data_IF_734821137112
#
_entry.id   IF_734821137112
#
_cell.length_a   1.000
_cell.length_b   1.000
_cell.length_c   1.000
_cell.angle_alpha   90.00
_cell.angle_beta   90.00
_cell.angle_gamma   90.00
#
_symmetry.space_group_name_H-M   'P 1'
#
loop_
_entity.id
_entity.type
_entity.pdbx_description
1 polymer ?
#
# COMPACT_ATOMS: atom_id res chain seq x y z
N UNK A 1 33.98 20.94 -6.70
CA UNK A 1 33.45 20.15 -7.69
C UNK A 1 33.86 18.70 -7.38
N UNK A 2 32.94 17.85 -6.43
CA UNK A 2 32.48 16.84 -6.15
C UNK A 2 31.10 16.51 -5.93
N UNK A 3 31.57 15.34 -6.83
CA UNK A 3 29.55 15.22 -7.50
C UNK A 3 29.05 14.68 -6.96
N UNK A 4 27.54 15.32 -6.55
CA UNK A 4 26.60 14.82 -6.83
C UNK A 4 25.85 13.45 -7.01
N UNK A 5 25.96 12.53 -5.58
CA UNK A 5 25.47 11.11 -5.92
C UNK A 5 25.36 11.18 -4.41
N UNK A 6 25.09 11.58 -3.41
CA UNK A 6 24.67 11.10 -1.48
C UNK A 6 23.50 11.46 -1.23
N UNK A 7 22.26 12.14 -2.04
CA UNK A 7 21.05 12.69 -1.29
C UNK A 7 20.25 12.63 -2.15
N UNK A 8 19.61 11.34 -3.06
CA UNK A 8 18.43 10.85 -3.66
C UNK A 8 17.12 10.23 -2.27
N UNK A 9 18.13 9.76 -1.83
CA UNK A 9 17.32 8.39 -1.06
C UNK A 9 16.93 9.51 0.58
N UNK A 10 17.37 10.42 1.14
CA UNK A 10 16.41 10.93 2.02
C UNK A 10 15.48 12.23 1.25
N UNK A 11 15.42 12.31 -0.10
CA UNK A 11 14.59 13.24 -0.30
C UNK A 11 13.19 12.20 -0.92
N UNK A 12 13.88 10.96 -1.32
CA UNK A 12 12.26 9.97 -1.31
C UNK A 12 11.72 9.50 -0.19
N UNK A 13 12.57 9.80 0.80
CA UNK A 13 11.34 9.45 2.63
C UNK A 13 10.66 10.30 2.46
N UNK A 14 11.63 11.92 2.53
CA UNK A 14 10.89 13.33 2.63
C UNK A 14 9.84 13.03 1.70
N UNK A 15 9.67 12.94 0.71
CA UNK A 15 8.64 13.26 -0.09
C UNK A 15 7.33 11.82 0.19
N UNK A 16 8.03 10.71 0.50
CA UNK A 16 6.95 9.55 1.18
C UNK A 16 6.26 10.04 2.39
N UNK A 17 7.08 10.80 3.51
CA UNK A 17 6.27 10.91 4.25
C UNK A 17 5.12 12.08 4.79
N UNK A 18 5.98 13.08 3.35
CA UNK A 18 4.72 14.51 2.56
C UNK A 18 3.69 13.79 2.22
N UNK A 19 3.59 12.70 1.60
CA UNK A 19 2.41 12.35 0.79
C UNK A 19 1.69 11.69 1.74
N UNK A 20 2.53 10.90 2.70
CA UNK A 20 1.15 10.29 3.83
C UNK A 20 0.62 11.23 4.64
N UNK A 21 1.38 12.29 5.02
CA UNK A 21 0.76 13.13 5.62
C UNK A 21 -0.38 14.23 4.72
N UNK A 22 -0.18 14.61 3.61
CA UNK A 22 -1.35 14.86 2.31
C UNK A 22 -2.67 14.10 2.61
N UNK A 23 -2.61 13.06 2.21
CA UNK A 23 -3.73 11.86 2.24
C UNK A 23 -4.32 12.16 3.75
N UNK A 24 -3.54 11.73 4.89
CA UNK A 24 -4.12 12.19 6.30
C UNK A 24 -5.21 13.67 6.79
N UNK A 25 -4.21 14.59 5.96
CA UNK A 25 -4.63 16.06 5.73
C UNK A 25 -6.36 15.70 4.45
N UNK A 26 -6.48 15.52 4.01
CA UNK A 26 -7.63 14.90 2.80
C UNK A 26 -7.27 16.19 1.76
N UNK A 27 -5.91 16.39 1.68
CA UNK A 27 -4.79 17.06 0.37
C UNK A 27 -4.47 16.25 -0.56
N UNK A 28 -5.40 15.52 -1.47
CA UNK A 28 -4.93 14.69 -2.36
C UNK A 28 -3.37 15.62 -3.75
N UNK A 29 -4.10 16.27 -3.98
CA UNK A 29 -3.45 17.37 -5.20
C UNK A 29 -2.48 17.83 -3.97
N UNK A 30 -2.03 18.17 -2.95
CA UNK A 30 -0.89 18.34 -2.63
C UNK A 30 0.20 16.93 -2.54
N UNK A 31 -0.47 15.72 -1.99
CA UNK A 31 0.25 14.41 -2.18
C UNK A 31 0.45 13.93 -3.27
N UNK A 32 -0.15 14.34 -4.52
CA UNK A 32 0.44 13.89 -5.81
C UNK A 32 1.57 14.44 -5.94
N UNK A 33 1.97 16.20 -5.91
CA UNK A 33 3.03 16.76 -5.93
C UNK A 33 4.65 15.84 -5.04
N UNK A 34 4.12 14.74 -4.46
CA UNK A 34 4.95 14.31 -3.47
C UNK A 34 5.55 12.34 -3.89
N UNK A 35 4.35 12.57 -5.17
CA UNK A 35 4.22 10.81 -5.17
C UNK A 35 4.70 10.38 -6.86
N UNK A 36 5.47 9.52 -7.18
CA UNK A 36 6.05 8.57 -8.52
C UNK A 36 5.08 8.48 -9.34
N UNK A 37 3.80 9.00 -9.92
CA UNK A 37 2.40 8.50 -10.52
C UNK A 37 2.21 8.57 -11.92
N UNK A 38 3.43 8.80 -12.46
CA UNK A 38 3.90 8.49 -14.32
C UNK A 38 4.95 7.58 -14.29
N UNK A 39 5.50 6.98 -13.09
CA UNK A 39 6.47 5.97 -13.26
C UNK A 39 5.96 5.03 -11.55
N UNK A 40 5.17 4.39 -12.04
CA UNK A 40 5.49 3.34 -11.18
C UNK A 40 6.84 2.88 -10.84
N UNK A 41 7.34 2.74 -9.78
CA UNK A 41 8.31 2.28 -9.19
C UNK A 41 8.71 0.62 -9.04
N UNK A 42 8.38 -0.29 -10.52
CA UNK A 42 8.71 -1.22 -9.99
C UNK A 42 10.37 -1.02 -10.34
N UNK A 43 10.97 0.24 -10.75
CA UNK A 43 12.28 0.33 -11.22
C UNK A 43 12.87 1.54 -10.12
N UNK A 44 12.17 1.90 -9.46
CA UNK A 44 13.10 2.82 -8.49
C UNK A 44 14.49 1.91 -8.18
N UNK A 45 15.62 2.01 -9.13
CA UNK A 45 16.86 1.99 -8.89
C UNK A 45 17.50 3.02 -7.65
N UNK A 46 16.81 2.73 -6.66
CA UNK A 46 16.78 3.27 -5.10
C UNK A 46 17.65 1.84 -4.50
N UNK A 47 18.43 1.84 -4.33
CA UNK A 47 19.66 0.60 -3.94
C UNK A 47 18.66 0.38 -2.16
N UNK A 48 18.21 0.84 -1.81
CA UNK A 48 17.21 0.98 -0.65
C UNK A 48 15.70 -0.24 -0.57
N UNK A 49 15.66 -0.06 -2.24
CA UNK A 49 14.96 -1.17 -2.14
C UNK A 49 15.34 -2.04 -2.89
N UNK A 50 16.66 -2.64 -2.74
CA UNK A 50 16.83 -3.64 -3.29
C UNK A 50 17.47 -4.48 -1.87
N UNK A 51 17.04 -3.72 -0.88
CA UNK A 51 17.05 -5.10 0.85
C UNK A 51 15.64 -5.36 0.98
N UNK A 52 15.63 -6.47 2.14
CA UNK A 52 14.80 -7.15 2.24
C UNK A 52 13.81 -6.12 2.71
N UNK A 53 13.69 -5.39 3.82
CA UNK A 53 13.01 -3.94 3.94
C UNK A 53 12.07 -3.07 3.05
N UNK A 54 12.53 -3.28 0.98
CA UNK A 54 11.76 -3.02 0.19
C UNK A 54 11.07 -2.86 0.18
N UNK A 55 10.21 -4.41 0.39
CA UNK A 55 8.49 -4.60 -0.17
C UNK A 55 7.70 -3.81 0.93
N UNK A 56 8.37 -3.49 1.80
CA UNK A 56 7.05 -2.99 2.85
C UNK A 56 7.49 -1.33 2.53
N UNK A 57 8.23 -0.58 2.11
CA UNK A 57 8.45 0.70 1.86
C UNK A 57 7.70 0.67 0.34
N UNK A 58 8.20 -0.11 -0.75
CA UNK A 58 7.09 -0.18 -1.86
C UNK A 58 5.52 -0.42 -1.80
N UNK A 59 5.49 -1.72 -0.58
CA UNK A 59 3.89 -1.48 -0.88
C UNK A 59 3.52 -0.06 -0.17
N UNK A 60 4.08 0.51 1.12
CA UNK A 60 3.67 1.88 1.44
C UNK A 60 3.36 3.13 0.96
N UNK A 61 4.50 2.81 -0.16
CA UNK A 61 4.43 4.25 -1.48
C UNK A 61 3.56 3.91 -2.41
N UNK A 62 3.03 2.75 -2.54
CA UNK A 62 2.07 2.37 -3.67
C UNK A 62 0.35 2.56 -2.91
N UNK A 63 0.60 2.42 -1.59
CA UNK A 63 -0.82 2.68 -1.16
C UNK A 63 -0.91 4.18 -0.92
N UNK A 64 -0.14 4.46 -0.90
CA UNK A 64 -0.55 6.33 -0.83
C UNK A 64 -0.76 6.46 -2.08
N UNK A 65 -0.17 6.32 -3.28
CA UNK A 65 -0.86 6.59 -4.07
C UNK A 65 -2.38 5.96 -4.48
N UNK A 66 -2.29 4.70 -4.14
CA UNK A 66 -4.06 4.35 -4.13
C UNK A 66 -4.97 4.96 -3.43
N UNK A 67 -4.47 5.57 -1.91
CA UNK A 67 -5.15 6.56 -1.26
C UNK A 67 -5.29 8.03 -1.80
N UNK A 68 -4.45 8.41 -2.22
CA UNK A 68 -4.29 9.53 -3.33
C UNK A 68 -5.47 9.83 -4.45
N UNK A 69 -5.60 8.28 -5.12
CA UNK A 69 -6.80 8.57 -6.28
C UNK A 69 -7.97 8.03 -5.63
N UNK A 70 -8.29 7.33 -4.71
CA UNK A 70 -9.23 6.76 -3.76
C UNK A 70 -9.54 8.52 -3.52
N UNK A 71 -8.44 9.00 -2.46
CA UNK A 71 -10.01 10.68 -2.53
C UNK A 71 -9.75 11.76 -3.54
N UNK A 72 -9.49 11.30 -4.37
CA UNK A 72 -9.82 12.09 -5.77
C UNK A 72 -10.81 11.53 -6.22
N UNK A 73 -11.56 10.41 -6.08
CA UNK A 73 -12.49 9.65 -6.49
C UNK A 73 -12.49 8.61 -7.71
N UNK A 74 -11.27 8.81 -8.33
CA UNK A 74 -10.70 8.44 -9.71
C UNK A 74 -10.55 6.21 -9.02
N UNK A 75 -11.88 5.97 -8.98
CA UNK A 75 -11.85 4.09 -8.78
C UNK A 75 -10.74 3.66 -9.47
N UNK A 76 -10.86 3.78 -10.85
CA UNK A 76 -10.32 3.22 -12.03
C UNK A 76 -8.55 2.94 -11.61
N UNK A 77 -8.32 4.31 -11.47
CA UNK A 77 -7.07 4.33 -11.51
C UNK A 77 -6.66 3.88 -9.92
N UNK A 78 -7.09 4.23 -8.85
CA UNK A 78 -6.67 3.38 -7.50
C UNK A 78 -6.95 1.68 -7.68
N UNK A 79 -7.91 1.21 -8.46
CA UNK A 79 -7.75 -0.28 -8.59
C UNK A 79 -6.63 -0.67 -9.27
N UNK A 80 -6.26 0.03 -10.35
CA UNK A 80 -5.08 -0.33 -11.19
C UNK A 80 -3.71 -0.13 -10.34
N UNK A 81 -3.52 0.94 -9.63
CA UNK A 81 -2.40 0.51 -8.31
C UNK A 81 -2.73 -0.06 -7.41
N UNK A 82 -3.92 -0.59 -7.23
CA UNK A 82 -3.82 -1.58 -5.71
C UNK A 82 -3.51 -2.69 -6.49
N UNK A 83 -3.42 -3.33 -7.73
CA UNK A 83 -3.58 -4.68 -8.08
C UNK A 83 -1.73 -4.62 -8.15
N UNK A 84 -1.46 -3.45 -8.61
CA UNK A 84 0.10 -3.31 -8.22
C UNK A 84 0.48 -4.05 -6.96
N UNK A 85 0.04 -2.72 -6.23
CA UNK A 85 0.40 -2.85 -4.09
C UNK A 85 0.42 -4.26 -4.08
N UNK A 86 -0.65 -4.95 -4.31
CA UNK A 86 -0.69 -6.23 -4.08
C UNK A 86 0.20 -7.34 -4.21
N UNK A 87 0.61 -7.37 -5.83
CA UNK A 87 1.58 -7.94 -5.99
C UNK A 87 3.16 -8.07 -5.18
N UNK A 88 3.30 -6.51 -4.83
CA UNK A 88 4.34 -6.36 -4.17
C UNK A 88 4.11 -6.31 -2.47
N UNK A 89 2.97 -6.96 -1.99
CA UNK A 89 2.10 -6.72 -0.55
C UNK A 89 3.35 -8.21 0.17
N UNK A 90 3.88 -7.49 1.53
CA UNK A 90 4.50 -8.72 2.41
C UNK A 90 2.83 -9.05 2.93
N UNK A 91 3.48 -10.51 3.44
CA UNK A 91 2.06 -11.28 4.21
C UNK A 91 1.68 -10.22 5.16
N UNK A 92 2.29 -9.84 5.87
CA UNK A 92 2.15 -9.31 7.43
C UNK A 92 1.04 -7.99 7.01
N UNK A 93 1.52 -7.12 5.97
CA UNK A 93 0.28 -5.99 5.13
C UNK A 93 -0.86 -6.60 4.13
N UNK A 94 -1.09 -8.10 3.79
CA UNK A 94 -2.16 -8.51 3.70
C UNK A 94 -3.46 -7.46 3.76
N UNK A 95 -3.47 -7.83 5.16
CA UNK A 95 -4.96 -7.75 5.94
C UNK A 95 -5.29 -5.96 5.54
N UNK A 96 -4.32 -5.02 5.45
CA UNK A 96 -4.74 -3.76 5.61
C UNK A 96 -5.10 -3.36 3.53
N UNK A 97 -4.24 -4.37 3.00
CA UNK A 97 -4.31 -4.56 1.58
C UNK A 97 -5.59 -4.80 1.13
N UNK A 98 -6.49 -6.00 1.92
CA UNK A 98 -7.77 -6.70 1.83
C UNK A 98 -8.93 -5.67 1.80
N UNK A 99 -8.44 -4.95 2.90
CA UNK A 99 -9.42 -3.46 3.33
C UNK A 99 -9.53 -2.63 2.67
N UNK A 100 -8.71 -1.99 1.48
CA UNK A 100 -8.47 -1.29 0.61
C UNK A 100 -9.25 -1.81 -0.51
N UNK A 101 -9.19 -2.98 -0.67
CA UNK A 101 -9.71 -3.51 -1.84
C UNK A 101 -11.15 -3.46 -1.83
N UNK A 102 -11.60 -3.85 -0.59
CA UNK A 102 -13.07 -3.93 -0.16
C UNK A 102 -13.64 -3.04 0.09
N UNK A 103 -13.05 -1.82 0.39
CA UNK A 103 -13.27 -0.22 -0.14
C UNK A 103 -13.37 -0.16 -1.54
N UNK A 104 -12.87 -0.19 -2.34
CA UNK A 104 -13.03 -0.09 -3.49
C UNK A 104 -14.19 -0.91 -4.20
N UNK A 105 -14.14 -2.16 -3.95
CA UNK A 105 -15.13 -3.11 -4.20
C UNK A 105 -16.60 -2.19 -3.76
N UNK A 106 -17.02 -1.74 -2.44
CA UNK A 106 -18.04 -1.14 -1.99
C UNK A 106 -18.27 0.69 -2.71
N UNK A 107 -16.79 1.15 -3.04
CA UNK A 107 -17.13 2.21 -4.31
C UNK A 107 -17.69 1.73 -5.66
N UNK A 108 -17.47 0.43 -6.15
CA UNK A 108 -18.21 0.24 -7.63
C UNK A 108 -19.48 -0.52 -7.16
N UNK A 109 -20.32 -0.65 -6.70
CA UNK A 109 -21.51 -1.03 -5.97
C UNK A 109 -21.47 -2.32 -6.05
N UNK A 110 -20.37 -3.03 -5.22
CA UNK A 110 -20.27 -4.86 -5.26
C UNK A 110 -19.84 -5.15 -3.91
N UNK A 111 -20.92 -5.15 -2.70
CA UNK A 111 -21.17 -5.72 -1.60
C UNK A 111 -20.58 -6.54 -1.36
N UNK A 112 -21.59 -7.50 -2.33
CA UNK A 112 -20.59 -9.47 -2.09
C UNK A 112 -19.83 -9.45 -2.10
N UNK A 113 -18.86 -9.03 -2.91
CA UNK A 113 -17.16 -9.41 -3.42
C UNK A 113 -16.25 -8.45 -2.44
N UNK A 114 -17.05 -7.21 -1.61
CA UNK A 114 -16.16 -6.97 -0.47
C UNK A 114 -16.19 -7.80 0.84
N UNK A 115 -17.29 -8.16 0.86
CA UNK A 115 -18.20 -9.24 2.20
C UNK A 115 -16.91 -10.68 2.88
N UNK A 116 -16.94 -11.11 0.82
CA UNK A 116 -16.33 -12.45 0.89
C UNK A 116 -14.86 -12.10 0.81
N UNK A 117 -14.29 -11.36 0.22
CA UNK A 117 -12.64 -10.43 0.84
C UNK A 117 -12.16 -10.96 2.63
N UNK A 118 -13.46 -9.93 2.92
CA UNK A 118 -13.51 -9.53 4.53
C UNK A 118 -13.40 -11.17 5.60
N UNK A 119 -14.19 -11.91 4.16
CA UNK A 119 -14.22 -13.03 5.09
C UNK A 119 -13.13 -14.01 5.12
N UNK A 120 -12.64 -13.76 3.98
CA UNK A 120 -11.30 -14.89 3.81
C UNK A 120 -10.20 -14.05 4.18
N UNK A 121 -10.10 -12.60 4.36
CA UNK A 121 -8.96 -12.33 5.26
C UNK A 121 -9.13 -12.35 6.73
N UNK A 122 -10.12 -13.34 7.24
CA UNK A 122 -10.07 -13.67 8.87
C UNK A 122 -9.44 -15.24 8.73
N UNK A 123 -8.49 -14.93 9.47
CA UNK A 123 -7.94 -16.22 10.26
C UNK A 123 -9.12 -16.92 11.27
N UNK A 124 -9.27 -18.48 10.37
CA UNK A 124 -10.60 -19.22 11.02
C UNK A 124 -10.14 -19.65 12.80
N UNK A 125 -11.17 -19.04 13.40
CA UNK A 125 -11.49 -19.32 14.96
C UNK A 125 -11.23 -20.33 14.99
N UNK A 126 -10.44 -21.86 14.61
CA UNK A 126 -10.35 -23.06 14.70
C UNK A 126 -8.96 -23.62 15.17
N UNK A 127 -7.74 -22.52 15.78
CA UNK A 127 -6.85 -22.76 17.11
C UNK A 127 -7.22 -22.97 18.50
N UNK A 128 -8.29 -23.79 18.30
CA UNK A 128 -8.43 -24.56 19.61
C UNK A 128 -7.51 -24.66 20.34
N UNK A 129 -6.64 -24.48 20.92
CA UNK A 129 -5.44 -25.40 21.79
C UNK A 129 -5.71 -26.46 22.54
N UNK A 130 -6.38 -27.64 21.65
CA UNK A 130 -6.18 -29.03 22.25
C UNK A 130 -5.25 -29.05 23.24
N UNK A 131 -5.10 -27.77 24.51
CA UNK A 131 -4.08 -28.76 25.35
C UNK A 131 -3.95 -30.31 25.80
N UNK A 132 -2.94 -31.33 25.30
CA UNK A 132 -2.59 -33.02 25.12
C UNK A 132 -2.78 -32.76 26.52
N UNK A 133 -3.88 -33.20 27.58
CA UNK A 133 -3.53 -33.93 28.75
C UNK A 133 -2.31 -35.09 28.14
N UNK A 134 -1.37 -34.83 28.40
CA UNK A 134 -0.17 -36.20 28.56
C UNK A 134 0.19 -36.17 29.91
N UNK A 135 -0.01 -36.88 30.82
CA UNK A 135 0.68 -37.82 32.09
C UNK A 135 0.10 -37.04 33.12
#
# INVERSE_FOLDING_TARGET
LLSKQGDHSYSLFAHFYAAEAYCMLDAPGDALKHLPLQEFPTDLECPYFQQPYSASVRYSLLHNVVVTHILMRDFAQAQFCLAKALAACPSQLLPTAILLQAYLELQADRPEMALQLLQKGRPSPTTRVIGKHQD
#
